data_IF_550899763940
#
_entry.id   IF_550899763940
#
_cell.length_a   1.000
_cell.length_b   1.000
_cell.length_c   1.000
_cell.angle_alpha   90.00
_cell.angle_beta   90.00
_cell.angle_gamma   90.00
#
_symmetry.space_group_name_H-M   'P 1'
#
loop_
_entity.id
_entity.type
_entity.pdbx_description
1 polymer ?
#
# COMPACT_ATOMS: atom_id res chain seq x y z
N UNK A 1 -12.21 -8.47 11.78
CA UNK A 1 -11.97 -7.03 11.88
C UNK A 1 -10.87 -6.67 10.95
N UNK A 2 -9.98 -6.96 11.66
CA UNK A 2 -8.72 -6.16 11.38
C UNK A 2 -8.05 -6.39 9.78
N UNK A 3 -8.16 -7.82 9.23
CA UNK A 3 -7.91 -8.16 8.43
C UNK A 3 -8.94 -7.53 7.14
N UNK A 4 -10.13 -7.50 7.47
CA UNK A 4 -10.83 -6.62 6.36
C UNK A 4 -10.87 -5.60 6.49
N UNK A 5 -10.22 -4.98 7.11
CA UNK A 5 -9.84 -3.43 7.20
C UNK A 5 -8.27 -3.48 6.08
N UNK A 6 -7.34 -4.26 6.40
CA UNK A 6 -5.95 -4.29 5.28
C UNK A 6 -6.17 -4.60 4.11
N UNK A 7 -7.83 -5.34 3.44
CA UNK A 7 -7.85 -5.77 2.43
C UNK A 7 -8.64 -4.24 1.66
N UNK A 8 -9.43 -3.77 2.65
CA UNK A 8 -9.74 -2.35 2.25
C UNK A 8 -8.58 -1.27 2.32
N UNK A 9 -7.94 -1.23 3.02
CA UNK A 9 -6.35 -0.42 2.18
C UNK A 9 -5.78 -0.99 1.44
N UNK A 10 -5.90 -2.02 1.30
CA UNK A 10 -5.17 -2.74 -0.53
C UNK A 10 -5.78 -2.10 -1.33
N UNK A 11 -6.85 -2.17 -1.21
CA UNK A 11 -7.98 -1.68 -2.42
C UNK A 11 -8.49 -0.32 -2.79
N UNK A 12 -7.79 0.53 -1.37
CA UNK A 12 -7.78 2.21 -1.35
C UNK A 12 -6.09 2.49 -2.39
N UNK A 13 -5.12 1.60 -2.14
CA UNK A 13 -4.06 1.72 -2.82
C UNK A 13 -4.40 1.54 -4.36
N UNK A 14 -4.88 0.20 -4.32
CA UNK A 14 -5.14 -0.07 -6.14
C UNK A 14 -5.90 1.06 -6.74
N UNK A 15 -7.02 1.16 -5.67
CA UNK A 15 -7.56 2.55 -6.41
C UNK A 15 -7.28 3.95 -6.61
N UNK A 16 -5.86 4.05 -5.71
CA UNK A 16 -5.14 5.78 -6.26
C UNK A 16 -4.39 5.20 -7.16
N UNK A 17 -3.45 4.13 -7.38
CA UNK A 17 -3.23 3.52 -9.26
C UNK A 17 -3.84 3.84 -10.37
N UNK A 18 -5.26 2.99 -9.88
CA UNK A 18 -6.55 3.42 -10.72
C UNK A 18 -6.47 4.97 -11.30
N UNK A 19 -6.94 5.35 -10.33
CA UNK A 19 -7.35 7.10 -10.61
C UNK A 19 -5.98 8.17 -11.18
N UNK A 20 -4.51 7.32 -10.96
CA UNK A 20 -3.49 7.97 -11.60
C UNK A 20 -3.25 7.85 -12.91
N UNK A 21 -3.73 6.34 -13.30
CA UNK A 21 -3.74 5.95 -14.20
C UNK A 21 -4.33 6.82 -15.11
N UNK A 22 -5.87 6.92 -15.28
CA UNK A 22 -7.00 7.28 -15.74
C UNK A 22 -6.52 8.86 -15.92
N UNK A 23 -5.97 9.64 -14.89
CA UNK A 23 -5.46 10.96 -14.88
C UNK A 23 -4.40 11.40 -15.99
N UNK A 24 -3.36 10.39 -15.86
CA UNK A 24 -2.32 10.57 -16.88
C UNK A 24 -2.78 9.91 -18.31
N UNK A 25 -4.19 9.34 -18.73
CA UNK A 25 -4.10 8.60 -20.08
C UNK A 25 -3.48 7.20 -19.78
N UNK A 26 -2.87 6.54 -18.97
CA UNK A 26 -2.10 5.71 -19.07
C UNK A 26 -3.25 4.46 -19.03
N UNK A 27 -3.32 3.68 -20.37
CA UNK A 27 -4.25 2.39 -20.85
C UNK A 27 -4.30 1.01 -19.36
N UNK A 28 -5.32 0.98 -19.08
CA UNK A 28 -6.05 0.18 -18.34
C UNK A 28 -6.37 -1.21 -18.57
N UNK A 29 -6.03 -2.09 -18.84
CA UNK A 29 -6.94 -3.22 -19.65
C UNK A 29 -8.08 -4.24 -18.42
N UNK A 30 -7.68 -3.92 -17.38
CA UNK A 30 -8.91 -4.38 -16.20
C UNK A 30 -8.15 -3.52 -14.76
N UNK A 31 -9.21 -3.20 -14.19
CA UNK A 31 -9.51 -3.05 -12.57
C UNK A 31 -9.98 -4.11 -11.79
N UNK A 32 -9.81 -5.32 -11.03
CA UNK A 32 -10.15 -5.69 -9.99
C UNK A 32 -10.63 -5.31 -8.86
N UNK A 33 -11.54 -5.76 -8.17
CA UNK A 33 -11.82 -5.33 -6.34
C UNK A 33 -11.86 -7.68 -6.41
N UNK A 34 -10.46 -7.62 -5.40
CA UNK A 34 -10.41 -9.02 -5.27
C UNK A 34 -9.42 -9.56 -6.20
N UNK A 35 -9.46 -10.99 -5.58
CA UNK A 35 -8.60 -11.44 -6.40
C UNK A 35 -9.45 -12.97 -7.49
N UNK A 36 -8.85 -13.92 -7.75
CA UNK A 36 -9.18 -15.31 -8.43
C UNK A 36 -10.62 -14.87 -9.93
N UNK A 37 -11.31 -16.07 -10.46
CA UNK A 37 -12.45 -15.65 -10.97
C UNK A 37 -13.66 -14.51 -10.87
N UNK A 38 -14.00 -13.85 -11.59
CA UNK A 38 -14.63 -12.56 -11.44
C UNK A 38 -16.03 -13.03 -11.72
N UNK A 39 -16.61 -12.73 -9.97
CA UNK A 39 -18.06 -13.27 -10.05
C UNK A 39 -19.29 -11.79 -11.26
N UNK A 40 -18.45 -11.01 -11.00
CA UNK A 40 -19.23 -9.80 -11.92
C UNK A 40 -17.96 -8.92 -12.66
N UNK A 41 -18.48 -8.83 -13.98
CA UNK A 41 -17.41 -8.41 -14.55
C UNK A 41 -18.16 -7.11 -16.06
N UNK A 42 -17.83 -6.26 -15.85
CA UNK A 42 -18.50 -5.21 -17.37
C UNK A 42 -16.79 -4.55 -17.56
N UNK A 43 -17.36 -4.37 -18.97
CA UNK A 43 -16.19 -3.80 -20.27
C UNK A 43 -17.00 -1.87 -19.59
N UNK A 44 -16.08 -1.20 -19.79
CA UNK A 44 -16.21 0.31 -19.76
C UNK A 44 -15.16 0.76 -20.11
N UNK A 45 -15.35 2.06 -21.80
CA UNK A 45 -14.18 2.48 -22.16
C UNK A 45 -13.28 1.86 -22.16
N UNK A 46 -13.27 0.30 -22.80
CA UNK A 46 -11.63 -0.15 -22.54
C UNK A 46 -11.40 -1.00 -21.54
N UNK A 47 -11.79 -0.44 -20.64
CA UNK A 47 -11.25 -0.95 -19.12
C UNK A 47 -12.24 -1.78 -18.64
N UNK A 48 -11.85 -3.11 -18.51
CA UNK A 48 -12.77 -4.26 -17.53
C UNK A 48 -12.27 -3.96 -16.42
N UNK A 49 -13.91 -3.60 -15.77
CA UNK A 49 -14.47 -3.67 -14.17
C UNK A 49 -14.77 -5.10 -13.34
N UNK A 50 -13.74 -5.75 -12.72
CA UNK A 50 -14.18 -7.01 -11.69
C UNK A 50 -14.28 -6.79 -10.41
N UNK A 51 -15.56 -7.39 -9.94
CA UNK A 51 -15.63 -7.96 -8.44
C UNK A 51 -14.94 -9.57 -8.77
N UNK A 52 -14.24 -10.02 -7.95
CA UNK A 52 -13.69 -11.33 -7.99
C UNK A 52 -14.01 -11.57 -6.65
N UNK A 53 -13.93 -13.32 -6.77
CA UNK A 53 -14.70 -14.66 -5.25
C UNK A 53 -13.86 -14.01 -3.85
N UNK A 54 -12.13 -13.82 -4.37
CA UNK A 54 -11.79 -13.60 -3.09
C UNK A 54 -11.59 -11.93 -2.87
N UNK A 55 -12.40 -11.24 -1.85
CA UNK A 55 -11.98 -9.61 -1.39
C UNK A 55 -11.24 -9.21 -1.11
N UNK A 56 -10.06 -10.28 -1.00
CA UNK A 56 -8.39 -9.65 -0.55
C UNK A 56 -7.68 -8.77 -1.39
N UNK A 57 -8.23 -7.37 -1.14
CA UNK A 57 -7.64 -6.30 -2.37
C UNK A 57 -7.96 -5.98 -3.13
N UNK A 58 -7.34 -5.61 -4.14
CA UNK A 58 -7.91 -5.57 -5.62
C UNK A 58 -6.19 -5.65 -6.49
N UNK A 59 -6.59 -5.65 -7.94
CA UNK A 59 -5.20 -4.95 -8.64
C UNK A 59 -5.57 -4.07 -9.77
N UNK A 60 -4.56 -3.48 -10.38
CA UNK A 60 -4.90 -2.45 -11.73
C UNK A 60 -4.18 -3.32 -12.47
N UNK A 61 -4.66 -3.72 -13.89
CA UNK A 61 -3.46 -4.43 -15.39
C UNK A 61 -3.63 -3.56 -16.10
N UNK A 62 -2.89 -3.03 -16.24
CA UNK A 62 -2.25 -1.95 -17.76
C UNK A 62 -2.76 -2.77 -19.05
N UNK A 63 -2.68 -1.75 -19.64
CA UNK A 63 -2.99 -2.84 -21.27
C UNK A 63 -2.00 -2.52 -22.15
N UNK A 64 -0.88 -3.08 -21.72
CA UNK A 64 0.30 -3.45 -22.26
C UNK A 64 0.72 -5.17 -22.42
N UNK A 65 1.15 -5.39 -23.38
CA UNK A 65 1.43 -6.56 -24.42
C UNK A 65 2.75 -7.45 -23.69
N UNK A 66 3.64 -6.19 -23.11
CA UNK A 66 4.95 -6.40 -23.25
C UNK A 66 5.56 -5.62 -22.28
N UNK A 67 7.05 -5.78 -21.82
CA UNK A 67 7.52 -4.76 -20.93
C UNK A 67 7.92 -3.19 -21.23
N UNK A 68 8.56 -3.66 -23.21
CA UNK A 68 8.66 -2.58 -24.21
C UNK A 68 7.50 -1.43 -24.21
N UNK A 69 6.37 -2.32 -24.28
CA UNK A 69 5.21 -1.19 -24.56
C UNK A 69 4.88 0.12 -23.00
N UNK A 70 4.96 -0.81 -22.22
CA UNK A 70 5.58 -0.18 -20.44
C UNK A 70 6.31 1.28 -20.90
N UNK A 71 7.69 0.86 -21.39
CA UNK A 71 8.94 1.82 -21.69
C UNK A 71 8.32 3.19 -23.03
N UNK A 72 7.58 2.27 -23.95
CA UNK A 72 6.43 3.63 -24.88
C UNK A 72 6.08 5.22 -24.19
N UNK A 73 5.20 4.39 -22.60
CA UNK A 73 4.93 5.42 -21.61
C UNK A 73 5.65 6.04 -21.42
N UNK A 74 5.35 7.84 -21.56
CA UNK A 74 6.65 8.76 -20.81
C UNK A 74 6.74 8.49 -19.09
N UNK A 75 8.02 8.64 -19.09
CA UNK A 75 8.61 8.34 -17.88
C UNK A 75 7.67 8.94 -16.88
N UNK A 76 6.77 10.57 -17.22
CA UNK A 76 6.45 11.09 -15.84
C UNK A 76 4.98 10.54 -15.25
N UNK A 77 4.29 10.00 -16.66
CA UNK A 77 3.12 9.07 -16.66
C UNK A 77 3.70 8.35 -15.92
N UNK A 78 4.42 7.05 -16.24
CA UNK A 78 4.77 5.72 -15.21
C UNK A 78 5.33 6.31 -13.84
N UNK A 79 5.55 7.25 -13.54
CA UNK A 79 6.19 8.13 -11.67
C UNK A 79 4.71 8.37 -11.41
N UNK A 80 3.81 8.98 -11.78
CA UNK A 80 2.42 9.41 -11.47
C UNK A 80 1.67 7.99 -11.23
N UNK A 81 1.61 7.28 -11.87
CA UNK A 81 0.97 5.62 -12.13
C UNK A 81 1.33 5.46 -10.91
N UNK A 82 2.83 4.86 -10.06
CA UNK A 82 3.38 4.14 -9.48
C UNK A 82 2.98 5.31 -7.99
N UNK A 83 3.00 6.41 -8.27
CA UNK A 83 2.42 7.21 -6.76
C UNK A 83 1.21 7.09 -6.46
N UNK A 84 0.17 6.85 -7.22
CA UNK A 84 -1.02 6.71 -7.21
C UNK A 84 -1.31 6.02 -5.78
N UNK A 85 -0.66 5.02 -5.58
CA UNK A 85 -1.11 3.77 -4.71
C UNK A 85 -0.66 4.92 -3.06
N UNK A 86 0.88 4.71 -3.28
CA UNK A 86 1.17 5.76 -1.60
C UNK A 86 -0.11 6.80 -1.81
N UNK A 87 -0.06 7.77 -2.68
CA UNK A 87 -0.83 8.90 -2.47
C UNK A 87 -2.49 8.68 -2.09
N UNK A 88 -2.81 7.64 -2.48
CA UNK A 88 -4.23 6.95 -1.83
C UNK A 88 -4.43 6.68 -0.76
N UNK A 89 -3.15 6.03 -0.07
CA UNK A 89 -3.61 5.45 0.93
C UNK A 89 -2.96 7.02 2.27
N UNK A 90 -2.14 8.25 2.07
CA UNK A 90 -1.88 9.09 2.92
C UNK A 90 -3.15 9.84 2.60
N UNK A 91 -4.08 10.12 1.28
CA UNK A 91 -5.14 10.49 1.13
C UNK A 91 -6.70 9.99 2.19
N UNK A 92 -6.26 8.59 2.55
CA UNK A 92 -7.27 7.99 3.30
C UNK A 92 -6.84 8.32 4.52
N UNK A 93 -5.92 8.75 5.05
CA UNK A 93 -5.31 8.71 6.24
C UNK A 93 -5.61 10.57 6.42
N UNK A 94 -5.49 11.18 5.70
CA UNK A 94 -5.47 12.86 5.56
C UNK A 94 -7.75 12.90 6.28
N UNK A 95 -8.50 11.73 5.64
CA UNK A 95 -9.96 11.63 5.52
C UNK A 95 -10.42 11.57 7.05
N UNK A 96 -9.18 10.09 7.34
CA UNK A 96 -9.42 9.28 8.67
C UNK A 96 -9.64 10.66 9.83
N UNK A 97 -8.40 11.13 10.02
CA UNK A 97 -8.15 12.16 10.64
C UNK A 97 -8.95 13.28 11.09
N UNK A 98 -9.52 14.07 9.58
CA UNK A 98 -10.94 14.68 9.76
C UNK A 98 -11.84 14.23 10.43
N UNK A 99 -12.24 12.97 10.09
CA UNK A 99 -13.57 11.91 10.28
C UNK A 99 -13.66 11.96 11.95
N UNK A 100 -12.23 11.90 12.65
CA UNK A 100 -12.31 12.07 14.01
C UNK A 100 -12.21 13.09 14.56
N UNK A 101 -11.60 14.48 13.93
CA UNK A 101 -11.92 15.68 14.34
C UNK A 101 -13.57 16.07 14.72
N UNK A 102 -14.31 15.99 12.93
CA UNK A 102 -15.56 15.56 13.22
C UNK A 102 -16.43 14.81 14.32
N UNK A 103 -16.01 13.60 14.53
CA UNK A 103 -16.61 12.93 16.02
C UNK A 103 -16.64 13.37 16.99
N UNK A 104 -15.12 14.38 17.39
CA UNK A 104 -14.68 14.39 18.20
C UNK A 104 -15.50 16.26 18.54
N UNK A 105 -16.14 16.77 17.83
CA UNK A 105 -17.25 18.15 17.64
C UNK A 105 -16.08 19.43 17.65
N UNK A 106 -14.84 19.17 16.87
CA UNK A 106 -13.57 20.03 16.49
C UNK A 106 -14.03 20.44 15.08
N UNK A 107 -14.86 21.42 14.87
CA UNK A 107 -14.95 22.22 13.50
C UNK A 107 -14.62 23.36 13.30
N UNK A 108 -13.08 23.22 13.11
CA UNK A 108 -12.61 24.92 12.87
C UNK A 108 -11.75 24.15 11.47
N UNK A 109 -10.86 25.65 11.34
CA UNK A 109 -10.50 25.23 10.06
C UNK A 109 -8.76 24.54 10.46
N UNK A 110 -8.65 24.63 11.16
CA UNK A 110 -7.32 24.67 11.85
C UNK A 110 -7.51 22.76 11.99
N UNK A 111 -8.74 22.37 12.55
CA UNK A 111 -9.07 20.94 12.35
C UNK A 111 -9.12 19.93 11.47
N UNK A 112 -9.67 21.16 10.39
CA UNK A 112 -10.60 20.42 8.80
C UNK A 112 -8.86 20.40 8.02
N UNK A 113 -8.23 20.87 8.11
CA UNK A 113 -6.89 21.06 6.99
C UNK A 113 -5.12 20.86 7.34
N UNK A 114 -5.19 21.70 8.82
CA UNK A 114 -3.98 22.18 9.26
C UNK A 114 -3.90 20.88 10.22
N UNK A 115 -4.34 20.26 11.12
CA UNK A 115 -4.42 19.30 11.78
C UNK A 115 -3.93 17.97 10.89
N UNK A 116 -5.06 17.60 10.02
CA UNK A 116 -4.14 16.44 9.27
C UNK A 116 -3.33 16.37 8.59
N UNK A 117 -2.94 17.43 7.89
CA UNK A 117 -1.53 17.47 7.18
C UNK A 117 -0.45 17.12 8.70
N UNK A 118 -0.60 17.69 9.61
CA UNK A 118 0.41 18.01 10.72
C UNK A 118 0.47 16.83 10.96
N UNK A 119 -0.25 15.79 11.64
CA UNK A 119 -0.60 14.90 11.92
C UNK A 119 -0.15 13.27 10.66
N UNK A 120 -0.26 13.40 9.95
CA UNK A 120 0.05 12.74 8.55
C UNK A 120 1.44 12.86 8.70
N UNK A 121 1.74 13.96 8.66
CA UNK A 121 3.44 14.37 8.33
C UNK A 121 4.18 14.00 9.95
N UNK A 122 3.63 14.08 10.60
CA UNK A 122 4.13 13.18 11.98
C UNK A 122 4.38 11.41 12.41
N UNK A 123 3.06 11.12 11.53
CA UNK A 123 2.91 9.40 11.08
C UNK A 123 4.08 9.04 10.38
N UNK A 124 4.06 9.68 9.04
CA UNK A 124 5.02 9.45 7.78
C UNK A 124 6.77 9.76 8.60
N UNK A 125 7.17 10.54 9.55
CA UNK A 125 8.51 10.95 9.88
C UNK A 125 8.77 9.92 11.08
N UNK A 126 7.50 9.52 11.80
CA UNK A 126 8.12 8.41 12.48
C UNK A 126 8.20 6.88 12.16
N UNK A 127 7.07 6.68 11.14
CA UNK A 127 7.16 5.42 10.42
C UNK A 127 8.61 5.08 9.42
N UNK A 128 9.42 6.21 9.01
CA UNK A 128 10.59 6.54 8.53
C UNK A 128 11.67 6.32 9.27
N UNK A 129 11.40 7.04 10.50
CA UNK A 129 12.57 6.63 11.33
C UNK A 129 12.67 5.77 12.22
N UNK A 130 11.88 4.75 11.95
CA UNK A 130 11.08 3.31 12.75
C UNK A 130 11.86 2.16 11.92
N UNK A 131 11.65 2.43 10.49
CA UNK A 131 12.35 1.63 9.22
C UNK A 131 14.07 1.52 9.71
N UNK A 132 14.36 2.51 9.84
CA UNK A 132 16.16 2.25 10.02
C UNK A 132 16.25 1.68 11.43
N UNK A 133 15.50 1.82 12.67
CA UNK A 133 15.22 0.65 13.41
C UNK A 133 15.67 -0.22 13.77
N UNK A 134 14.60 -1.60 12.59
CA UNK A 134 14.23 -2.61 12.19
C UNK A 134 15.90 -3.16 12.40
N UNK A 135 16.95 -2.68 11.47
CA UNK A 135 18.45 -3.16 11.25
C UNK A 135 19.14 -3.35 12.60
N UNK A 136 18.34 -2.77 13.87
CA UNK A 136 19.01 -2.55 15.05
C UNK A 136 18.65 -3.75 15.92
N UNK A 137 16.96 -3.61 15.50
CA UNK A 137 15.99 -4.35 16.49
C UNK A 137 15.19 -5.36 15.46
N UNK A 138 15.85 -6.54 14.56
CA UNK A 138 15.07 -7.15 13.85
C UNK A 138 14.42 -8.52 14.48
N UNK A 139 14.59 -8.49 15.73
CA UNK A 139 13.27 -9.09 16.78
C UNK A 139 12.11 -8.82 17.10
N UNK A 140 12.01 -7.16 16.89
CA UNK A 140 10.77 -6.29 16.70
C UNK A 140 9.99 -6.93 15.77
N UNK A 141 10.39 -7.43 14.73
CA UNK A 141 9.60 -7.03 13.17
C UNK A 141 8.16 -7.81 13.63
N UNK A 142 6.94 -7.39 13.17
CA UNK A 142 5.57 -8.39 13.77
C UNK A 142 4.97 -8.78 12.08
N UNK A 143 4.98 -9.79 11.68
CA UNK A 143 4.33 -10.43 10.64
C UNK A 143 3.02 -9.88 10.40
N UNK A 144 2.23 -10.77 9.16
CA UNK A 144 0.68 -10.56 9.12
C UNK A 144 0.19 -10.45 10.48
N UNK A 145 0.51 -11.95 11.19
CA UNK A 145 -0.19 -12.14 12.40
C UNK A 145 0.09 -12.11 13.58
N UNK A 146 1.21 -10.72 13.71
CA UNK A 146 1.56 -9.85 14.54
C UNK A 146 0.49 -8.62 14.65
N UNK A 147 0.57 -8.49 13.33
CA UNK A 147 -0.41 -7.38 13.22
C UNK A 147 -2.05 -6.96 13.69
N UNK A 148 -2.71 -8.47 13.24
CA UNK A 148 -4.14 -9.13 13.08
C UNK A 148 -4.29 -9.27 14.85
N UNK A 149 -3.77 -9.99 15.34
CA UNK A 149 -3.20 -10.45 16.66
C UNK A 149 -3.53 -9.10 17.90
N UNK A 150 -2.21 -8.16 17.71
CA UNK A 150 -2.36 -6.88 18.48
C UNK A 150 -2.69 -5.76 18.14
N UNK A 151 -3.67 -5.65 16.73
CA UNK A 151 -4.41 -4.81 16.25
C UNK A 151 -5.98 -5.07 16.45
N UNK A 152 -6.19 -6.36 16.75
CA UNK A 152 -7.45 -6.77 17.24
C UNK A 152 -7.93 -6.57 18.64
N UNK A 153 -6.68 -6.75 19.46
CA UNK A 153 -6.68 -6.35 20.83
C UNK A 153 -6.88 -4.90 20.70
N UNK A 154 -6.29 -4.09 20.39
CA UNK A 154 -6.04 -2.84 20.41
C UNK A 154 -7.22 -2.19 19.72
N UNK A 155 -7.91 -2.72 18.47
CA UNK A 155 -9.65 -1.68 18.20
C UNK A 155 -10.36 -2.38 19.10
N UNK A 156 -10.57 -3.46 19.63
CA UNK A 156 -11.67 -4.14 20.22
C UNK A 156 -12.62 -4.23 19.51
N UNK A 157 -13.73 -3.62 19.94
CA UNK A 157 -15.20 -2.61 19.52
C UNK A 157 -15.43 -0.99 19.37
N UNK A 158 -14.63 -0.46 19.71
CA UNK A 158 -14.02 0.81 19.38
C UNK A 158 -14.04 1.88 17.67
N UNK A 159 -14.51 1.93 17.85
CA UNK A 159 -14.96 2.75 16.17
C UNK A 159 -13.65 3.63 16.10
N UNK A 160 -13.55 4.29 17.39
CA UNK A 160 -12.33 5.58 17.34
C UNK A 160 -10.91 5.00 17.37
N UNK A 161 -10.77 4.19 17.87
CA UNK A 161 -9.61 3.12 18.31
C UNK A 161 -9.97 2.24 16.57
N UNK A 162 -10.34 2.06 16.12
CA UNK A 162 -10.19 1.19 14.68
C UNK A 162 -10.24 2.66 13.46
N UNK A 163 -10.56 4.09 13.59
CA UNK A 163 -10.24 4.65 12.82
C UNK A 163 -8.52 4.87 12.95
N UNK A 164 -7.98 5.14 14.41
CA UNK A 164 -6.86 5.02 14.23
C UNK A 164 -5.85 4.42 13.76
N UNK A 165 -6.13 3.24 14.53
CA UNK A 165 -5.72 1.88 13.55
C UNK A 165 -5.69 2.14 12.06
N UNK A 166 -6.58 2.35 11.59
CA UNK A 166 -6.56 2.33 9.99
C UNK A 166 -5.73 3.43 9.38
N UNK A 167 -6.17 4.78 10.44
CA UNK A 167 -5.12 5.49 9.77
C UNK A 167 -3.31 4.82 9.62
N UNK A 168 -2.94 4.76 10.70
CA UNK A 168 -1.35 4.41 11.05
C UNK A 168 -1.34 3.56 10.18
N UNK A 169 -2.12 2.34 9.86
CA UNK A 169 -1.81 1.15 8.78
C UNK A 169 -1.84 1.81 7.08
N UNK A 170 -2.63 2.76 7.46
CA UNK A 170 -2.88 3.65 5.62
C UNK A 170 -1.20 4.07 5.27
N UNK A 171 -0.50 4.70 6.49
CA UNK A 171 0.43 5.70 6.26
C UNK A 171 1.42 4.45 6.31
N UNK A 172 1.69 3.59 7.11
CA UNK A 172 2.59 2.23 6.79
C UNK A 172 2.71 1.74 5.38
N UNK A 173 1.64 1.84 4.91
CA UNK A 173 1.03 1.08 3.71
C UNK A 173 1.85 1.66 2.83
N UNK A 174 1.48 3.50 2.51
CA UNK A 174 2.31 4.52 1.85
C UNK A 174 3.83 4.29 1.99
N UNK A 175 4.17 4.52 3.06
CA UNK A 175 5.81 4.26 3.65
C UNK A 175 6.50 2.93 2.32
N UNK A 176 5.87 2.19 3.35
CA UNK A 176 6.59 0.05 2.83
C UNK A 176 6.44 0.77 1.29
N UNK A 177 5.34 0.89 0.65
CA UNK A 177 5.11 0.87 -1.33
C UNK A 177 6.37 1.91 -1.44
N UNK A 178 6.64 2.60 -0.42
CA UNK A 178 7.45 4.01 -1.32
C UNK A 178 9.24 3.58 -1.71
N UNK A 179 9.10 2.01 -0.44
CA UNK A 179 11.23 1.99 -0.89
C UNK A 179 11.36 1.44 -1.63
N UNK A 180 12.93 1.40 -1.76
CA UNK A 180 13.01 1.67 -3.41
C UNK A 180 13.48 0.06 -3.44
N UNK A 181 12.47 -0.91 -3.29
CA UNK A 181 12.85 -2.14 -3.34
C UNK A 181 11.43 -3.03 -4.17
N UNK A 182 12.14 -3.46 -5.44
CA UNK A 182 11.39 -4.11 -6.31
C UNK A 182 10.42 -5.09 -5.74
N UNK A 183 9.43 -5.69 -5.78
CA UNK A 183 8.73 -5.32 -6.64
C UNK A 183 7.73 -3.81 -6.13
N UNK A 184 7.89 -3.21 -5.29
CA UNK A 184 7.18 -2.08 -4.31
C UNK A 184 7.07 -0.99 -5.55
N UNK A 185 6.47 -0.15 -5.53
CA UNK A 185 5.88 1.00 -5.90
C UNK A 185 7.02 2.06 -6.01
N UNK A 186 7.84 2.18 -5.29
CA UNK A 186 9.50 2.87 -5.08
C UNK A 186 10.57 2.26 -5.87
N UNK A 187 10.48 0.99 -5.82
CA UNK A 187 11.71 0.12 -6.19
C UNK A 187 11.44 0.22 -7.48
N UNK A 188 9.62 0.29 -8.20
CA UNK A 188 9.62 0.59 -9.62
C UNK A 188 10.19 1.76 -10.75
N UNK A 189 9.27 2.95 -9.24
CA UNK A 189 10.13 4.40 -9.56
C UNK A 189 11.41 4.78 -9.90
N UNK A 190 12.61 4.09 -8.91
CA UNK A 190 14.03 4.12 -9.13
C UNK A 190 14.32 3.28 -10.64
N UNK A 191 13.70 2.19 -11.16
CA UNK A 191 14.15 1.15 -12.34
C UNK A 191 13.65 2.86 -13.17
N UNK A 192 12.50 3.05 -13.45
CA UNK A 192 12.09 3.53 -14.28
C UNK A 192 13.05 5.28 -14.23
N UNK A 193 13.61 5.38 -13.43
CA UNK A 193 14.89 6.58 -13.06
C UNK A 193 16.45 6.30 -13.64
N UNK A 194 16.51 4.89 -13.37
CA UNK A 194 17.43 4.70 -13.69
C UNK A 194 17.69 3.99 -15.25
N UNK A 195 16.50 3.30 -15.74
CA UNK A 195 16.46 3.40 -17.32
C UNK A 195 16.87 4.80 -18.07
N UNK A 196 16.35 5.83 -17.48
CA UNK A 196 16.73 7.28 -18.18
C UNK A 196 18.04 7.67 -18.37
N UNK A 197 18.74 7.05 -17.17
CA UNK A 197 20.24 7.25 -17.28
C UNK A 197 21.08 6.29 -19.05
N UNK A 198 20.55 4.94 -18.44
CA UNK A 198 21.02 3.66 -18.96
C UNK A 198 20.12 2.90 -19.72
N UNK A 199 19.61 2.85 -20.75
CA UNK A 199 18.27 1.84 -21.51
C UNK A 199 18.80 0.08 -21.00
N UNK A 200 20.28 -0.23 -20.91
CA UNK A 200 20.47 -1.33 -20.68
C UNK A 200 19.96 -2.00 -19.51
N UNK A 201 19.65 -1.22 -18.70
CA UNK A 201 19.56 -1.61 -17.17
C UNK A 201 17.85 -2.38 -17.29
N UNK A 202 17.33 -1.95 -18.28
CA UNK A 202 15.54 -2.40 -18.34
C UNK A 202 15.79 -3.76 -18.37
N UNK A 203 16.95 -4.67 -18.60
CA UNK A 203 16.99 -6.11 -18.73
C UNK A 203 17.09 -6.71 -17.47
N UNK A 204 17.41 -5.97 -16.04
CA UNK A 204 17.68 -6.03 -15.19
C UNK A 204 16.00 -5.65 -13.97
N UNK A 205 14.91 -5.02 -14.82
CA UNK A 205 13.81 -4.95 -14.54
C UNK A 205 13.23 -6.20 -13.57
N UNK A 206 12.76 -7.70 -14.76
CA UNK A 206 12.69 -8.64 -14.35
C UNK A 206 13.79 -9.42 -13.37
N UNK A 207 14.87 -9.20 -13.38
CA UNK A 207 15.40 -9.99 -12.26
C UNK A 207 15.51 -9.83 -10.90
N UNK A 208 15.40 -8.34 -10.89
CA UNK A 208 15.31 -7.41 -9.90
C UNK A 208 13.94 -7.57 -9.04
N UNK A 209 12.46 -7.70 -9.53
CA UNK A 209 11.75 -7.75 -9.44
C UNK A 209 11.32 -9.13 -8.40
N UNK A 210 12.11 -10.50 -9.53
CA UNK A 210 12.05 -11.91 -8.59
C UNK A 210 12.75 -11.64 -7.57
N UNK A 211 14.30 -11.27 -7.45
CA UNK A 211 15.14 -10.78 -6.40
C UNK A 211 14.45 -10.32 -5.16
N UNK A 212 13.17 -9.07 -5.47
CA UNK A 212 12.28 -8.73 -4.56
C UNK A 212 11.54 -9.75 -3.88
N UNK A 213 10.69 -9.67 -4.95
CA UNK A 213 9.43 -10.76 -4.39
C UNK A 213 9.85 -11.96 -3.11
N UNK A 214 11.31 -12.77 -3.55
CA UNK A 214 12.10 -13.65 -3.21
C UNK A 214 12.59 -13.03 -1.66
N UNK A 215 12.59 -12.09 -1.31
CA UNK A 215 13.44 -11.47 -0.14
C UNK A 215 12.16 -10.96 0.39
N UNK A 216 10.87 -10.16 -0.19
CA UNK A 216 10.09 -9.62 0.76
C UNK A 216 9.17 -11.47 0.90
N UNK A 217 9.23 -12.45 0.64
CA UNK A 217 8.51 -13.59 1.09
C UNK A 217 9.47 -14.05 2.23
N UNK A 218 10.59 -14.30 1.87
CA UNK A 218 11.53 -14.19 3.11
C UNK A 218 11.06 -13.67 4.05
N UNK A 219 11.12 -11.96 4.22
CA UNK A 219 10.77 -11.22 5.51
C UNK A 219 9.80 -11.74 5.90
N UNK A 220 8.76 -11.81 5.48
CA UNK A 220 7.30 -11.92 5.90
C UNK A 220 7.07 -13.56 6.78
N UNK A 221 7.55 -14.75 6.24
CA UNK A 221 7.79 -15.89 6.80
C UNK A 221 8.47 -15.70 7.93
N UNK A 222 9.68 -14.86 7.82
CA UNK A 222 10.15 -15.04 9.05
C UNK A 222 9.81 -14.22 10.37
N UNK A 223 8.86 -12.95 10.12
CA UNK A 223 8.53 -12.43 10.60
C UNK A 223 6.79 -13.10 11.35
N UNK A 224 6.51 -13.90 10.42
CA UNK A 224 5.34 -15.33 10.92
C UNK A 224 5.94 -16.03 11.97
N UNK A 225 7.05 -16.47 11.52
CA UNK A 225 7.65 -17.01 12.28
C UNK A 225 8.05 -16.76 14.17
N UNK A 226 8.81 -15.50 14.23
CA UNK A 226 8.57 -14.50 15.28
C UNK A 226 7.44 -14.21 16.06
N UNK A 227 5.78 -14.00 15.17
CA UNK A 227 5.08 -14.14 15.64
C UNK A 227 4.52 -15.30 16.26
N UNK A 228 4.62 -16.22 15.76
CA UNK A 228 4.03 -17.62 16.10
C UNK A 228 4.53 -17.54 17.35
N UNK A 229 6.09 -17.72 17.33
CA UNK A 229 6.95 -17.50 18.30
C UNK A 229 6.28 -16.78 20.15
N UNK A 230 6.17 -15.29 19.44
CA UNK A 230 5.71 -14.65 20.87
C UNK A 230 4.21 -14.89 21.30
N UNK A 231 3.40 -15.63 19.94
CA UNK A 231 1.98 -15.69 20.79
C UNK A 231 2.25 -16.79 21.80
N UNK A 232 3.13 -18.23 21.03
CA UNK A 232 3.06 -19.62 21.75
C UNK A 232 3.82 -19.35 23.43
N UNK A 233 4.64 -18.68 23.43
CA UNK A 233 5.28 -17.77 24.86
C UNK A 233 4.67 -17.32 25.49
N UNK A 234 3.58 -16.99 24.97
CA UNK A 234 2.28 -15.86 25.76
C UNK A 234 2.99 -14.79 26.02
N UNK A 235 4.07 -13.79 25.04
CA UNK A 235 4.39 -12.35 25.11
C UNK A 235 4.05 -11.37 24.44
N UNK A 236 2.26 -12.14 23.63
CA UNK A 236 1.44 -11.27 23.21
C UNK A 236 0.24 -11.00 24.27
N UNK A 237 0.68 -11.03 25.13
CA UNK A 237 -0.84 -11.07 26.52
C UNK A 237 -1.11 -9.49 26.65
#
# INVERSE_FOLDING_TARGET
MVILLICFLIFIHELGHFIAAKMSGVPIARFSIGFGPALLSRKIKGTKYCLSIFPIGGYVMLDINDISDLYRIPLRKRIFYMLGGPFGNIAFALVGIVSLNLISGNISFYSMIIDPIYQTSIYLYKIIYSIGLIFKHPDQISGIVGIVSQGSKFVGMDIIRLINFSILLSVNFAVFNLLPLPPLDGGNIVIYLFEKINPRLLKLHVPLAVTGWVLLIGLLLYATVLDVGRISAGLCA
#
